data_IF_356361216331
#
_entry.id   IF_356361216331
#
_cell.length_a   1.000
_cell.length_b   1.000
_cell.length_c   1.000
_cell.angle_alpha   90.00
_cell.angle_beta   90.00
_cell.angle_gamma   90.00
#
_symmetry.space_group_name_H-M   'P 1'
#
loop_
_entity.id
_entity.type
_entity.pdbx_description
1 polymer ?
#
# COMPACT_ATOMS: atom_id res chain seq x y z
N UNK A 1 -21.24 -8.62 12.47
CA UNK A 1 -19.65 -7.97 12.12
C UNK A 1 -19.50 -6.94 10.77
N UNK A 2 -19.71 -5.96 10.73
CA UNK A 2 -19.67 -5.76 9.31
C UNK A 2 -18.14 -6.07 8.76
N UNK A 3 -18.22 -6.41 7.23
CA UNK A 3 -17.09 -6.96 6.48
C UNK A 3 -16.07 -5.71 6.42
N UNK A 4 -14.65 -6.04 6.56
CA UNK A 4 -13.72 -5.32 6.49
C UNK A 4 -13.74 -5.27 4.77
N UNK A 5 -13.42 -4.62 4.17
CA UNK A 5 -12.93 -5.12 2.77
C UNK A 5 -11.11 -4.14 2.96
N UNK A 6 -10.43 -5.34 2.29
CA UNK A 6 -9.06 -5.40 2.24
C UNK A 6 -8.54 -4.96 0.98
N UNK A 7 -7.48 -3.89 0.77
CA UNK A 7 -6.75 -3.42 -0.47
C UNK A 7 -5.67 -4.22 -0.22
N UNK A 8 -5.02 -5.08 -1.14
CA UNK A 8 -3.75 -5.77 -2.06
C UNK A 8 -3.03 -4.93 -2.84
N UNK A 9 -2.13 -4.38 -2.52
CA UNK A 9 -0.74 -4.50 -3.49
C UNK A 9 0.25 -4.73 -3.22
N UNK A 10 0.94 -4.84 -4.48
CA UNK A 10 2.38 -5.02 -4.53
C UNK A 10 3.21 -4.17 -5.65
N UNK A 11 4.53 -4.19 -5.50
CA UNK A 11 5.54 -3.66 -6.61
C UNK A 11 5.25 -2.45 -7.30
N UNK A 12 5.13 -1.58 -6.01
CA UNK A 12 4.75 -0.14 -6.33
C UNK A 12 6.52 0.53 -6.73
N UNK A 13 7.66 -0.01 -6.95
CA UNK A 13 8.85 0.61 -7.28
C UNK A 13 8.34 1.86 -7.26
N UNK A 14 7.89 2.38 -5.88
CA UNK A 14 7.99 4.05 -5.55
C UNK A 14 7.27 4.95 -6.33
N UNK A 15 6.27 4.15 -7.10
CA UNK A 15 5.24 4.72 -7.56
C UNK A 15 3.44 4.30 -7.58
N UNK A 16 2.98 5.61 -7.28
CA UNK A 16 1.77 5.17 -6.69
C UNK A 16 0.81 5.71 -7.85
N UNK A 17 0.02 5.57 -8.78
CA UNK A 17 -0.56 6.20 -9.06
C UNK A 17 -1.93 6.75 -8.82
N UNK A 18 -3.10 7.19 -9.62
CA UNK A 18 -4.01 7.76 -8.63
C UNK A 18 -4.96 6.78 -9.23
N UNK A 19 -5.23 6.30 -10.35
CA UNK A 19 -6.12 5.16 -10.60
C UNK A 19 -6.20 3.82 -9.03
N UNK A 20 -4.85 3.65 -8.60
CA UNK A 20 -4.61 3.05 -7.60
C UNK A 20 -5.49 3.36 -6.21
N UNK A 21 -4.74 4.88 -6.07
CA UNK A 21 -5.50 5.15 -4.82
C UNK A 21 -7.11 5.34 -5.26
N UNK A 22 -7.82 5.18 -5.93
CA UNK A 22 -9.37 5.12 -6.16
C UNK A 22 -9.45 3.99 -6.33
N UNK A 23 -8.82 2.88 -7.06
CA UNK A 23 -9.16 1.76 -6.50
C UNK A 23 -9.32 1.04 -4.82
N UNK A 24 -8.55 1.91 -4.19
CA UNK A 24 -8.24 1.02 -3.12
C UNK A 24 -9.01 2.60 -2.02
N UNK A 25 -9.56 3.65 -2.36
CA UNK A 25 -10.31 4.52 -1.25
C UNK A 25 -11.48 3.79 -0.06
N UNK A 26 -12.16 3.06 -0.52
CA UNK A 26 -13.39 2.26 0.60
C UNK A 26 -12.40 1.06 1.14
N UNK A 27 -11.27 0.85 1.00
CA UNK A 27 -10.47 -0.09 2.01
C UNK A 27 -10.49 0.13 3.68
N UNK A 28 -10.95 -0.85 4.66
CA UNK A 28 -10.84 -0.35 6.05
C UNK A 28 -9.40 -0.90 6.10
N UNK A 29 -8.36 -1.51 5.54
CA UNK A 29 -7.42 -2.05 5.51
C UNK A 29 -6.51 -2.26 3.98
N UNK A 30 -4.99 -2.04 4.19
CA UNK A 30 -4.43 -2.06 2.99
C UNK A 30 -3.43 -2.92 2.84
N UNK A 31 -2.74 -3.81 2.58
CA UNK A 31 -1.69 -4.68 2.80
C UNK A 31 -0.64 -4.17 1.41
N UNK A 32 0.37 -3.87 1.46
CA UNK A 32 1.11 -4.24 0.48
C UNK A 32 2.46 -5.35 0.85
N UNK A 33 2.54 -6.26 -0.59
CA UNK A 33 3.61 -7.60 -0.40
C UNK A 33 4.75 -7.12 -0.52
N UNK A 34 5.31 -5.84 -0.60
CA UNK A 34 7.22 -6.00 -0.75
C UNK A 34 6.64 -4.98 -2.36
N UNK A 35 8.22 -4.94 -2.17
CA UNK A 35 8.83 -4.00 -3.83
C UNK A 35 7.86 -2.95 -3.77
N UNK A 36 8.28 -2.01 -2.14
CA UNK A 36 7.71 -0.40 -2.05
C UNK A 36 8.54 0.14 -3.04
N UNK A 37 9.53 0.38 -2.65
CA UNK A 37 10.63 0.91 -2.99
C UNK A 37 10.96 2.52 -2.45
N UNK A 38 9.75 3.42 -2.41
CA UNK A 38 10.09 4.65 -1.46
C UNK A 38 9.28 4.26 -0.49
N UNK A 39 9.41 5.18 0.50
CA UNK A 39 8.93 5.05 2.00
C UNK A 39 6.89 5.87 1.68
N UNK A 40 7.26 6.94 0.89
CA UNK A 40 6.29 7.60 0.80
C UNK A 40 5.37 7.38 0.06
N UNK A 41 5.89 5.82 -0.96
CA UNK A 41 4.08 5.14 -0.90
C UNK A 41 3.70 4.49 -0.05
N UNK A 42 4.31 4.32 1.12
CA UNK A 42 3.38 3.62 2.50
C UNK A 42 2.98 5.24 3.30
N UNK A 43 3.36 5.79 3.07
CA UNK A 43 2.55 7.52 3.90
C UNK A 43 1.25 7.62 2.51
N UNK A 44 1.72 7.64 1.43
CA UNK A 44 0.46 8.31 0.76
C UNK A 44 -0.86 6.87 0.81
N UNK A 45 -0.46 5.56 0.58
CA UNK A 45 -1.77 4.41 1.36
C UNK A 45 -1.64 4.70 2.60
N UNK A 46 -1.24 5.15 3.50
CA UNK A 46 -1.66 5.82 4.72
C UNK A 46 -2.69 6.85 5.06
N UNK A 47 -3.15 7.57 3.52
CA UNK A 47 -3.95 8.75 3.63
C UNK A 47 -5.23 7.69 3.47
N UNK A 48 -5.42 6.62 3.01
CA UNK A 48 -6.64 5.90 2.76
C UNK A 48 -6.65 4.90 3.42
N UNK A 49 -5.94 4.27 4.28
CA UNK A 49 -6.31 3.42 5.36
C UNK A 49 -5.26 2.90 6.24
N UNK A 50 -5.41 2.57 7.14
CA UNK A 50 -4.53 2.12 7.87
C UNK A 50 -3.62 0.60 7.02
N UNK A 51 -2.17 0.78 6.83
CA UNK A 51 -1.18 -0.15 6.24
C UNK A 51 -0.22 -1.00 7.23
N UNK A 52 -0.24 -2.14 6.37
CA UNK A 52 0.63 -3.00 6.89
C UNK A 52 1.68 -3.67 5.68
N UNK A 53 2.81 -3.30 5.70
CA UNK A 53 3.68 -3.90 4.45
C UNK A 53 5.09 -4.99 4.87
N UNK A 54 5.21 -5.68 4.00
CA UNK A 54 6.04 -6.63 4.36
C UNK A 54 7.20 -6.00 3.65
N UNK A 55 8.51 -6.52 3.61
CA UNK A 55 9.92 -6.13 2.73
C UNK A 55 10.22 -6.91 1.75
N UNK A 56 10.08 -6.20 0.64
CA UNK A 56 10.51 -7.33 -0.32
C UNK A 56 11.77 -7.01 -1.10
N UNK A 57 12.59 -8.13 -2.00
CA UNK A 57 13.65 -7.90 -2.80
C UNK A 57 14.16 -6.62 -3.23
N UNK A 58 13.27 -5.62 -3.53
CA UNK A 58 13.90 -4.22 -3.38
C UNK A 58 13.73 -3.26 -2.74
N UNK A 59 13.42 -3.69 -1.56
CA UNK A 59 12.95 -3.00 -0.34
C UNK A 59 14.33 -2.77 0.23
N UNK A 60 15.60 -2.02 0.03
CA UNK A 60 17.09 -2.24 0.74
C UNK A 60 16.95 -1.50 1.49
N UNK A 61 16.49 -1.28 3.13
CA UNK A 61 16.64 -0.01 4.15
C UNK A 61 18.25 0.76 3.64
N UNK A 62 17.96 1.68 3.91
CA UNK A 62 18.59 2.75 4.33
C UNK A 62 18.57 2.90 5.82
#
# INVERSE_FOLDING_TARGET
MSMIKVGLISDTHGLLRDEVKEALKDSGLIIHAGDIGKIEVLEMLKNIAPVYAVQGNCDKGE
#
